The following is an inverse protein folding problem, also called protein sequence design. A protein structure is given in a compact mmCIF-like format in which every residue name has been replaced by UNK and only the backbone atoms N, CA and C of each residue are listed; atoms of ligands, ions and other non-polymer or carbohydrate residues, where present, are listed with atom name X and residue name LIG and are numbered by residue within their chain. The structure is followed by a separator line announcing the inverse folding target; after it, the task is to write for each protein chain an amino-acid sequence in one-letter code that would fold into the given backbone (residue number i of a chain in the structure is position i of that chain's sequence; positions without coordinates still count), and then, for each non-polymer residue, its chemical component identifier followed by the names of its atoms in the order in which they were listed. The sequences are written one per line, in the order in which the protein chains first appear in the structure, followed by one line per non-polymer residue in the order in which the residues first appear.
data_IF_845988532482
#
_entry.id   IF_845988532482
#
_cell.length_a   1.000
_cell.length_b   1.000
_cell.length_c   1.000
_cell.angle_alpha   90.00
_cell.angle_beta   90.00
_cell.angle_gamma   90.00
#
_symmetry.space_group_name_H-M   'P 1'
#
loop_
_entity.id
_entity.type
_entity.pdbx_description
1 polymer ?
#
# COMPACT_ATOMS: atom_id res chain seq x y z
N UNK A 1 -92.62 -30.84 -40.13
CA UNK A 1 -92.40 -31.57 -38.96
C UNK A 1 -91.54 -31.72 -38.53
N UNK A 2 -90.65 -31.35 -37.43
CA UNK A 2 -89.78 -31.26 -36.39
C UNK A 2 -89.54 -32.95 -36.45
N UNK A 3 -88.61 -33.40 -36.48
CA UNK A 3 -87.84 -34.63 -36.00
C UNK A 3 -86.88 -35.00 -34.82
N UNK A 4 -87.52 -36.62 -34.41
CA UNK A 4 -87.01 -36.19 -33.35
C UNK A 4 -85.12 -36.58 -33.38
N UNK A 5 -84.63 -36.49 -34.16
CA UNK A 5 -83.28 -36.66 -34.18
C UNK A 5 -83.07 -35.28 -34.34
N UNK A 6 -83.47 -34.19 -34.91
CA UNK A 6 -82.98 -33.01 -34.53
C UNK A 6 -83.23 -32.27 -33.20
N UNK A 7 -84.31 -32.75 -32.34
CA UNK A 7 -84.39 -32.25 -31.46
C UNK A 7 -83.61 -32.81 -30.75
N UNK A 8 -82.89 -34.42 -30.35
CA UNK A 8 -81.63 -34.49 -29.87
C UNK A 8 -80.28 -33.83 -30.21
N UNK A 9 -80.56 -33.84 -31.34
CA UNK A 9 -78.94 -33.04 -31.89
C UNK A 9 -78.87 -31.63 -31.61
N UNK A 10 -79.94 -30.75 -31.57
CA UNK A 10 -79.85 -29.59 -30.41
C UNK A 10 -79.54 -29.62 -29.33
N UNK A 11 -79.91 -30.33 -28.58
CA UNK A 11 -80.07 -30.79 -27.28
C UNK A 11 -78.50 -31.08 -26.98
N UNK A 12 -77.77 -31.66 -27.70
CA UNK A 12 -76.43 -32.66 -27.96
C UNK A 12 -75.41 -30.87 -28.23
N UNK A 13 -75.97 -30.30 -29.38
CA UNK A 13 -75.19 -29.18 -29.39
C UNK A 13 -75.01 -28.13 -28.08
N UNK A 14 -76.32 -27.74 -27.59
CA UNK A 14 -76.53 -27.00 -26.64
C UNK A 14 -75.56 -27.53 -25.22
N UNK A 15 -75.62 -28.91 -25.03
CA UNK A 15 -74.87 -29.36 -24.21
C UNK A 15 -73.49 -29.43 -24.08
N UNK A 16 -72.52 -29.60 -25.36
CA UNK A 16 -71.36 -29.04 -26.17
C UNK A 16 -71.10 -27.40 -26.06
N UNK A 17 -71.76 -26.79 -25.98
CA UNK A 17 -71.77 -25.19 -26.53
C UNK A 17 -71.50 -24.63 -24.78
N UNK A 18 -71.95 -25.33 -24.31
CA UNK A 18 -72.36 -25.51 -22.25
C UNK A 18 -70.41 -25.59 -21.71
N UNK A 19 -70.69 -27.11 -21.99
CA UNK A 19 -69.26 -27.35 -21.56
C UNK A 19 -67.70 -27.05 -22.36
N UNK A 20 -68.33 -26.55 -23.80
CA UNK A 20 -66.59 -25.50 -24.30
C UNK A 20 -66.42 -24.07 -23.44
N UNK A 21 -68.30 -23.52 -23.27
CA UNK A 21 -67.52 -22.18 -22.01
C UNK A 21 -67.08 -22.39 -20.89
N UNK A 22 -67.75 -23.35 -20.49
CA UNK A 22 -66.84 -23.78 -18.79
C UNK A 22 -65.44 -24.27 -19.27
N UNK A 23 -65.43 -25.17 -20.28
CA UNK A 23 -63.96 -25.34 -20.36
C UNK A 23 -62.73 -24.02 -20.71
N UNK A 24 -63.31 -23.10 -21.36
CA UNK A 24 -62.55 -21.90 -21.93
C UNK A 24 -62.41 -21.18 -20.58
N UNK A 25 -63.15 -20.69 -19.75
CA UNK A 25 -63.45 -19.51 -18.60
C UNK A 25 -62.08 -20.47 -17.68
N UNK A 26 -62.34 -22.27 -17.26
CA UNK A 26 -61.80 -22.67 -16.94
C UNK A 26 -59.77 -22.47 -17.09
N UNK A 27 -59.57 -22.54 -18.35
CA UNK A 27 -58.63 -22.66 -19.25
C UNK A 27 -57.93 -21.08 -19.04
N UNK A 28 -58.85 -20.04 -18.72
CA UNK A 28 -58.39 -18.55 -18.61
C UNK A 28 -57.85 -18.25 -17.02
N UNK A 29 -58.82 -19.20 -16.42
CA UNK A 29 -58.32 -19.07 -14.87
C UNK A 29 -56.56 -19.94 -14.50
N UNK A 30 -57.07 -20.88 -15.09
CA UNK A 30 -55.45 -21.48 -15.07
C UNK A 30 -54.28 -20.93 -15.64
N UNK A 31 -54.38 -20.31 -16.67
CA UNK A 31 -53.10 -19.62 -17.70
C UNK A 31 -52.90 -18.69 -16.45
N UNK A 32 -54.14 -17.73 -15.81
CA UNK A 32 -53.81 -16.62 -14.91
C UNK A 32 -52.97 -17.64 -13.47
N UNK A 33 -53.67 -17.95 -13.30
CA UNK A 33 -52.67 -18.51 -11.83
C UNK A 33 -51.54 -19.28 -12.17
N UNK A 34 -51.22 -19.81 -13.46
CA UNK A 34 -49.73 -20.24 -13.79
C UNK A 34 -48.83 -18.90 -13.91
N UNK A 35 -49.55 -17.57 -14.17
CA UNK A 35 -48.58 -16.36 -14.72
C UNK A 35 -48.14 -16.09 -13.13
N UNK A 36 -49.25 -15.69 -12.10
CA UNK A 36 -49.37 -15.11 -10.71
C UNK A 36 -48.49 -16.03 -10.06
N UNK A 37 -48.54 -17.23 -10.42
CA UNK A 37 -47.32 -18.31 -9.31
C UNK A 37 -45.74 -17.99 -10.26
N UNK A 38 -45.59 -17.78 -11.62
CA UNK A 38 -44.33 -17.29 -12.20
C UNK A 38 -43.41 -16.16 -11.66
N UNK A 39 -44.66 -15.03 -11.62
CA UNK A 39 -44.20 -13.82 -11.01
C UNK A 39 -44.40 -13.54 -9.47
N UNK A 40 -45.03 -14.71 -8.70
CA UNK A 40 -44.40 -14.81 -7.16
C UNK A 40 -42.85 -15.46 -6.87
N UNK A 41 -42.95 -16.27 -7.94
CA UNK A 41 -41.60 -17.26 -7.72
C UNK A 41 -40.24 -15.93 -8.16
N UNK A 42 -40.52 -15.58 -8.90
CA UNK A 42 -39.30 -13.82 -9.51
C UNK A 42 -39.42 -13.24 -8.19
N UNK A 43 -40.58 -12.96 -7.77
CA UNK A 43 -40.72 -11.90 -6.05
C UNK A 43 -40.43 -12.48 -5.05
N UNK A 44 -39.92 -13.73 -4.88
CA UNK A 44 -39.36 -14.26 -3.74
C UNK A 44 -37.81 -14.51 -4.19
N UNK A 45 -37.33 -15.09 -5.32
CA UNK A 45 -36.37 -15.18 -5.66
C UNK A 45 -35.59 -13.90 -5.61
N UNK A 46 -35.69 -12.53 -6.12
CA UNK A 46 -35.31 -11.18 -5.66
C UNK A 46 -35.20 -10.25 -4.64
N UNK A 47 -36.31 -10.68 -4.12
CA UNK A 47 -36.29 -10.14 -2.19
C UNK A 47 -35.38 -11.33 -1.53
N UNK A 48 -34.91 -12.28 -1.97
CA UNK A 48 -34.01 -13.26 -1.30
C UNK A 48 -32.54 -12.64 -1.77
N UNK A 49 -32.34 -12.58 -2.77
CA UNK A 49 -31.23 -11.75 -2.94
C UNK A 49 -30.58 -10.70 -2.60
N UNK A 50 -31.70 -9.70 -2.49
CA UNK A 50 -31.66 -8.24 -2.32
C UNK A 50 -31.21 -8.43 -0.27
N UNK A 51 -32.13 -9.31 0.29
CA UNK A 51 -32.32 -9.44 1.28
C UNK A 51 -30.93 -10.03 2.02
N UNK A 52 -30.39 -11.12 1.35
CA UNK A 52 -28.43 -11.43 1.22
C UNK A 52 -27.49 -10.46 0.83
N UNK A 53 -27.98 -9.89 -0.04
CA UNK A 53 -26.90 -7.97 0.00
C UNK A 53 -26.92 -7.13 0.99
N UNK A 54 -28.74 -7.16 1.16
CA UNK A 54 -28.21 -5.97 2.65
C UNK A 54 -27.88 -6.30 4.21
N UNK A 55 -27.90 -7.55 4.04
CA UNK A 55 -27.15 -8.38 4.91
C UNK A 55 -25.52 -7.96 4.76
N UNK A 56 -24.85 -8.68 3.80
CA UNK A 56 -23.54 -8.13 3.48
C UNK A 56 -22.98 -7.01 3.72
N UNK A 57 -23.71 -5.92 3.24
CA UNK A 57 -24.00 -4.55 2.77
C UNK A 57 -23.62 -4.12 4.52
N UNK A 58 -24.46 -4.35 5.46
CA UNK A 58 -24.74 -4.29 6.87
C UNK A 58 -23.36 -4.71 7.80
N UNK A 59 -23.22 -6.47 7.49
CA UNK A 59 -22.33 -6.73 7.90
C UNK A 59 -20.68 -5.92 7.75
N UNK A 60 -20.59 -5.29 6.80
CA UNK A 60 -19.63 -4.75 6.15
C UNK A 60 -19.63 -3.34 6.84
N UNK A 61 -20.60 -2.66 6.79
CA UNK A 61 -20.73 -1.44 7.41
C UNK A 61 -20.66 -1.40 8.91
N UNK A 62 -21.00 -2.36 9.76
CA UNK A 62 -20.38 -2.49 11.13
C UNK A 62 -19.09 -2.36 11.59
N UNK A 63 -18.41 -3.38 10.65
CA UNK A 63 -16.77 -3.50 10.76
C UNK A 63 -15.63 -2.14 10.85
N UNK A 64 -15.65 -2.13 12.07
CA UNK A 64 -14.67 -1.19 11.85
C UNK A 64 -12.88 -1.29 13.08
N UNK A 65 -12.23 -0.75 13.30
CA UNK A 65 -10.34 -0.88 13.90
C UNK A 65 -11.23 -1.14 15.19
N UNK A 66 -12.32 -0.88 15.87
CA UNK A 66 -12.81 -1.75 17.46
C UNK A 66 -12.96 -3.09 17.73
N UNK A 67 -13.71 -3.65 16.17
CA UNK A 67 -14.36 -4.97 16.38
C UNK A 67 -13.64 -5.73 15.10
N UNK A 68 -12.70 -5.47 14.11
CA UNK A 68 -12.38 -6.13 13.44
C UNK A 68 -11.02 -6.49 13.17
N UNK A 69 -10.31 -5.70 14.41
CA UNK A 69 -8.70 -6.01 14.27
C UNK A 69 -7.53 -5.18 12.88
N UNK A 70 -8.51 -4.40 12.02
CA UNK A 70 -8.61 -3.91 11.20
C UNK A 70 -7.56 -2.20 11.42
N UNK A 71 -7.17 -1.59 11.12
CA UNK A 71 -6.33 -0.54 11.49
C UNK A 71 -6.59 1.04 11.33
N UNK A 72 -7.18 1.71 12.32
CA UNK A 72 -7.78 2.74 12.68
C UNK A 72 -7.73 3.53 10.90
N UNK A 73 -6.76 3.61 10.42
CA UNK A 73 -6.43 4.24 9.44
C UNK A 73 -7.50 3.81 8.32
N UNK A 74 -8.01 2.49 8.68
CA UNK A 74 -9.02 2.33 7.51
C UNK A 74 -10.91 2.10 7.32
N UNK A 75 -10.97 3.09 8.51
CA UNK A 75 -12.41 3.52 8.72
C UNK A 75 -12.74 4.83 7.81
N UNK A 76 -13.20 4.42 7.06
CA UNK A 76 -13.85 4.88 5.62
C UNK A 76 -14.48 6.28 6.43
N UNK A 77 -15.61 5.96 7.22
CA UNK A 77 -16.69 6.94 7.54
C UNK A 77 -16.43 7.69 8.80
N UNK A 78 -15.42 7.47 10.04
CA UNK A 78 -15.78 7.67 11.57
C UNK A 78 -14.30 7.37 11.86
N UNK A 79 -13.32 8.44 11.31
CA UNK A 79 -11.86 8.12 11.98
C UNK A 79 -11.74 9.06 12.98
N UNK A 80 -11.44 8.25 14.58
CA UNK A 80 -11.22 8.54 15.47
C UNK A 80 -10.72 9.86 15.79
N UNK A 81 -10.68 11.44 16.08
CA UNK A 81 -10.56 12.33 16.24
C UNK A 81 -9.34 12.33 17.42
N UNK A 82 -8.20 11.39 17.00
CA UNK A 82 -7.31 11.94 17.90
C UNK A 82 -6.41 12.74 18.34
N UNK A 83 -7.05 13.08 19.66
CA UNK A 83 -6.52 14.30 20.23
C UNK A 83 -4.81 14.26 20.39
N UNK A 84 -4.09 14.74 19.98
CA UNK A 84 -2.42 14.99 20.75
C UNK A 84 -2.28 14.84 21.84
N UNK A 85 -1.85 14.26 22.61
CA UNK A 85 -1.32 13.97 24.03
C UNK A 85 -0.43 14.64 24.34
N UNK A 86 0.73 15.38 23.02
CA UNK A 86 1.79 16.36 23.66
C UNK A 86 1.57 17.56 24.13
N UNK A 87 1.87 17.92 25.17
CA UNK A 87 1.75 18.80 25.69
C UNK A 87 2.19 20.03 24.95
N UNK A 88 1.49 21.32 24.13
CA UNK A 88 1.79 22.66 23.50
C UNK A 88 2.77 23.35 23.63
N UNK A 89 4.12 23.09 23.15
CA UNK A 89 5.59 23.28 23.39
C UNK A 89 5.44 25.02 22.97
N UNK A 90 4.65 25.65 22.00
CA UNK A 90 4.69 27.10 21.64
C UNK A 90 5.40 27.27 20.76
N UNK A 91 6.28 26.18 20.12
CA UNK A 91 7.47 26.49 19.07
C UNK A 91 6.95 26.28 17.87
N UNK A 92 7.04 27.70 17.06
CA UNK A 92 6.83 27.29 15.34
C UNK A 92 7.31 25.74 15.20
N UNK A 93 6.64 25.31 14.13
CA UNK A 93 7.00 24.12 13.12
C UNK A 93 8.59 24.50 12.40
N UNK A 94 9.71 23.92 12.36
CA UNK A 94 10.22 24.29 11.43
C UNK A 94 11.73 24.85 12.17
N UNK A 95 13.16 25.21 11.89
CA UNK A 95 13.84 25.52 12.26
C UNK A 95 13.64 27.06 13.03
N UNK A 96 14.29 26.70 14.68
CA UNK A 96 14.02 27.88 15.95
C UNK A 96 14.61 28.81 15.50
N UNK A 97 13.95 30.17 15.87
CA UNK A 97 15.20 31.64 15.65
C UNK A 97 16.08 31.42 16.20
N UNK A 98 17.14 31.72 15.83
CA UNK A 98 18.47 32.04 16.62
C UNK A 98 19.37 30.07 15.85
N UNK A 99 19.01 29.39 15.66
CA UNK A 99 19.39 28.19 15.24
C UNK A 99 20.72 28.87 13.92
N UNK A 100 21.85 28.82 14.43
CA UNK A 100 22.91 29.21 12.72
C UNK A 100 22.65 27.96 11.99
N UNK A 101 22.13 28.06 10.63
CA UNK A 101 22.39 27.07 9.60
C UNK A 101 23.88 27.26 8.98
N UNK A 102 24.42 25.85 9.32
CA UNK A 102 25.48 25.80 8.40
C UNK A 102 24.59 24.61 6.95
N UNK A 103 25.29 25.47 5.79
CA UNK A 103 25.51 25.32 4.56
C UNK A 103 27.16 24.41 4.13
N UNK A 104 27.27 23.70 3.31
CA UNK A 104 28.52 23.77 2.70
C UNK A 104 28.78 24.77 1.44
N UNK A 105 29.74 25.46 2.02
CA UNK A 105 29.90 26.82 1.32
C UNK A 105 31.11 25.99 0.07
N UNK A 106 30.81 26.60 -1.57
CA UNK A 106 32.08 25.97 -2.63
C UNK A 106 33.05 26.53 -1.81
N UNK A 107 34.32 25.85 -2.45
CA UNK A 107 35.26 25.34 -2.31
C UNK A 107 36.06 26.50 -3.97
N UNK A 108 37.12 27.02 -3.00
CA UNK A 108 37.98 27.58 -4.20
C UNK A 108 38.54 27.10 -5.41
N UNK A 109 39.00 25.75 -4.94
CA UNK A 109 39.87 24.90 -5.88
C UNK A 109 39.77 23.20 -5.74
N UNK A 110 38.48 22.97 -6.63
CA UNK A 110 37.94 21.38 -6.44
C UNK A 110 38.95 20.72 -6.85
N UNK A 111 39.02 19.07 -6.38
CA UNK A 111 39.78 18.09 -7.14
C UNK A 111 39.50 17.75 -8.56
N UNK A 112 38.81 17.90 -8.68
CA UNK A 112 38.35 17.98 -10.46
C UNK A 112 36.97 19.06 -10.71
N UNK A 113 37.65 19.49 -12.35
CA UNK A 113 36.42 20.82 -12.89
C UNK A 113 36.28 19.61 -14.14
N UNK A 114 35.12 19.82 -14.15
CA UNK A 114 34.11 19.21 -15.74
C UNK A 114 33.58 20.50 -16.48
N UNK A 115 33.95 20.48 -17.49
CA UNK A 115 33.30 21.66 -18.42
C UNK A 115 32.61 20.91 -19.28
N UNK A 116 30.93 21.80 -19.51
CA UNK A 116 30.12 20.96 -20.54
C UNK A 116 29.54 22.15 -21.63
N UNK A 117 30.65 22.00 -22.59
CA UNK A 117 30.80 22.77 -23.83
C UNK A 117 29.33 22.91 -24.67
N UNK A 118 28.75 24.38 -25.33
CA UNK A 118 27.73 24.12 -25.84
C UNK A 118 28.47 24.45 -27.32
N UNK A 119 27.64 23.09 -28.41
CA UNK A 119 28.04 23.11 -29.76
C UNK A 119 27.32 24.05 -30.77
N UNK A 120 25.94 23.68 -30.25
CA UNK A 120 24.98 24.35 -31.41
C UNK A 120 23.63 25.22 -30.23
N UNK A 121 23.60 25.59 -30.80
CA UNK A 121 22.41 26.34 -30.74
C UNK A 121 21.33 26.11 -30.61
N UNK A 122 20.51 26.32 -29.41
CA UNK A 122 19.12 25.49 -29.08
C UNK A 122 17.78 25.92 -30.04
N UNK A 123 18.17 26.80 -30.44
CA UNK A 123 17.10 27.56 -31.50
C UNK A 123 17.41 27.23 -33.07
N UNK A 124 18.68 27.65 -33.28
CA UNK A 124 18.12 27.81 -34.61
C UNK A 124 19.92 26.94 -34.95
N UNK A 125 20.17 25.98 -34.36
CA UNK A 125 21.28 25.22 -34.57
C UNK A 125 22.70 25.50 -35.52
N UNK A 126 22.91 26.64 -34.87
CA UNK A 126 24.17 27.12 -35.85
C UNK A 126 25.31 26.84 -34.57
N UNK A 127 26.27 26.66 -35.35
CA UNK A 127 27.61 26.85 -34.28
C UNK A 127 28.18 27.54 -33.61
N UNK A 128 28.08 27.14 -32.60
CA UNK A 128 28.89 28.01 -31.38
C UNK A 128 30.00 28.06 -31.00
N UNK A 129 30.91 26.65 -31.17
CA UNK A 129 32.34 26.02 -31.37
C UNK A 129 33.20 27.52 -30.63
N UNK A 130 33.16 28.09 -32.00
CA UNK A 130 34.14 29.56 -31.89
C UNK A 130 33.44 31.13 -31.85
N UNK A 131 32.12 30.93 -30.73
CA UNK A 131 31.80 32.26 -30.25
C UNK A 131 32.90 32.29 -28.67
N UNK A 132 32.20 33.30 -28.43
CA UNK A 132 33.09 33.92 -27.09
C UNK A 132 32.18 33.35 -26.18
N UNK A 133 32.94 33.05 -24.93
CA UNK A 133 32.02 32.60 -23.73
C UNK A 133 31.52 33.52 -22.94
N UNK A 134 30.29 34.47 -22.77
CA UNK A 134 29.98 34.98 -22.09
C UNK A 134 29.77 35.21 -20.84
N UNK A 135 29.60 33.95 -19.99
CA UNK A 135 29.63 33.81 -18.98
C UNK A 135 29.73 32.14 -18.54
N UNK A 136 29.84 32.09 -17.09
CA UNK A 136 29.97 30.75 -16.88
C UNK A 136 28.87 30.54 -15.59
N UNK A 137 28.29 29.16 -15.69
CA UNK A 137 27.25 28.67 -14.08
C UNK A 137 28.69 27.90 -13.43
N UNK A 138 28.70 27.84 -11.72
CA UNK A 138 29.04 27.04 -11.28
C UNK A 138 28.58 25.86 -10.41
N UNK A 139 28.82 24.78 -10.05
CA UNK A 139 27.65 24.04 -9.20
C UNK A 139 28.99 23.42 -8.92
N UNK A 140 28.91 22.44 -7.36
CA UNK A 140 29.84 22.02 -7.05
C UNK A 140 28.65 20.64 -6.13
N UNK A 141 29.42 19.24 -6.51
CA UNK A 141 28.74 18.30 -5.76
C UNK A 141 29.92 17.89 -4.74
N UNK A 142 29.77 17.54 -3.29
CA UNK A 142 30.72 17.19 -2.28
C UNK A 142 30.01 15.41 -2.17
N UNK A 143 30.85 15.14 -2.91
CA UNK A 143 30.80 13.00 -2.82
C UNK A 143 32.49 12.53 -1.80
N UNK A 144 31.35 11.81 -0.81
CA UNK A 144 32.28 10.94 -0.19
C UNK A 144 32.79 9.46 -1.09
N UNK A 145 34.30 9.66 -1.91
CA UNK A 145 34.53 8.82 -2.32
C UNK A 145 35.23 7.55 -1.91
N UNK A 146 35.77 7.60 -0.48
CA UNK A 146 36.40 6.13 0.28
C UNK A 146 35.70 6.47 1.80
N UNK A 147 34.67 6.05 2.49
CA UNK A 147 34.79 5.61 3.58
C UNK A 147 35.26 3.89 3.77
N UNK A 148 36.21 3.89 3.70
CA UNK A 148 36.75 2.71 4.19
C UNK A 148 36.58 2.36 5.35
N UNK A 149 35.98 1.34 6.30
CA UNK A 149 36.12 0.72 7.23
C UNK A 149 36.75 -0.18 7.20
N UNK A 150 38.18 0.27 8.07
CA UNK A 150 39.08 -1.01 8.10
C UNK A 150 39.00 -1.76 9.40
N UNK A 151 38.55 -3.29 9.10
CA UNK A 151 38.38 -4.33 10.16
C UNK A 151 39.50 -4.32 10.28
N UNK A 152 40.24 -4.58 11.51
CA UNK A 152 41.40 -5.48 11.98
C UNK A 152 40.95 -6.56 12.93
N UNK A 153 41.30 -7.69 12.50
CA UNK A 153 40.80 -9.28 12.68
C UNK A 153 42.17 -9.95 13.50
N UNK A 154 41.76 -9.82 15.13
CA UNK A 154 42.76 -10.49 15.84
C UNK A 154 42.53 -11.98 16.07
N UNK A 155 43.72 -12.78 15.40
CA UNK A 155 44.39 -14.54 15.73
C UNK A 155 45.34 -15.03 17.29
N UNK A 156 44.03 -15.23 17.62
CA UNK A 156 45.41 -16.49 19.00
C UNK A 156 45.83 -17.54 18.38
N UNK A 157 46.94 -17.94 18.86
CA UNK A 157 47.38 -19.42 18.13
C UNK A 157 47.06 -20.59 19.63
N UNK A 158 46.65 -21.42 19.63
CA UNK A 158 46.82 -21.94 20.80
C UNK A 158 47.93 -23.72 20.11
N UNK A 159 48.56 -24.06 21.25
CA UNK A 159 49.46 -25.31 20.99
C UNK A 159 49.50 -26.07 21.74
N UNK A 160 50.46 -27.22 21.51
CA UNK A 160 50.36 -28.38 22.32
C UNK A 160 51.95 -28.40 22.52
N UNK A 161 52.50 -28.53 24.45
CA UNK A 161 53.90 -28.70 24.07
C UNK A 161 54.31 -30.18 24.48
N UNK A 162 55.39 -30.10 23.34
CA UNK A 162 55.63 -31.72 23.32
C UNK A 162 56.27 -32.64 24.35
N UNK A 163 56.72 -31.38 25.28
CA UNK A 163 56.93 -31.96 26.20
C UNK A 163 56.41 -33.04 27.77
N UNK A 164 55.51 -32.15 28.10
CA UNK A 164 53.98 -32.18 28.98
C UNK A 164 52.76 -32.62 28.38
N UNK A 165 52.24 -32.45 26.78
CA UNK A 165 51.41 -32.28 26.21
C UNK A 165 50.38 -31.54 26.96
N UNK A 166 50.75 -30.75 27.30
CA UNK A 166 49.59 -29.35 28.12
C UNK A 166 48.93 -28.67 26.73
N UNK A 167 48.32 -28.16 26.42
CA UNK A 167 47.62 -27.04 25.66
C UNK A 167 47.80 -25.96 26.28
N UNK A 168 48.40 -24.99 25.43
CA UNK A 168 48.17 -23.20 25.75
C UNK A 168 48.06 -22.77 24.69
N UNK A 169 47.08 -21.43 24.88
CA UNK A 169 46.91 -20.62 23.81
C UNK A 169 47.21 -19.27 24.08
N UNK A 170 47.32 -18.50 23.03
CA UNK A 170 47.47 -17.13 23.00
C UNK A 170 46.74 -16.62 23.97
N UNK A 171 46.74 -14.97 24.86
CA UNK A 171 45.63 -14.49 25.03
C UNK A 171 45.14 -12.81 24.60
N UNK A 172 44.37 -12.89 24.67
CA UNK A 172 43.97 -11.75 23.64
C UNK A 172 43.88 -10.53 24.39
N UNK A 173 44.89 -9.37 24.70
CA UNK A 173 44.65 -8.44 25.51
C UNK A 173 43.69 -7.50 26.00
N UNK A 174 43.08 -7.40 26.98
CA UNK A 174 41.36 -6.35 27.23
C UNK A 174 40.84 -6.00 26.41
N UNK A 175 41.87 -4.74 25.47
CA UNK A 175 41.19 -3.83 24.61
C UNK A 175 40.41 -4.54 22.92
N UNK A 176 40.62 -6.45 23.01
CA UNK A 176 40.21 -7.35 22.43
C UNK A 176 39.17 -7.97 22.41
N UNK A 177 37.78 -7.20 23.42
CA UNK A 177 36.54 -8.12 23.86
C UNK A 177 35.99 -8.87 22.45
N UNK A 178 35.56 -10.24 22.99
CA UNK A 178 34.69 -10.70 22.45
C UNK A 178 33.26 -9.85 21.87
N UNK A 179 32.69 -10.45 20.33
CA UNK A 179 31.39 -10.00 19.78
C UNK A 179 30.42 -9.72 21.13
N UNK A 180 29.81 -8.29 21.27
CA UNK A 180 28.43 -7.96 22.11
C UNK A 180 27.33 -7.98 20.74
N UNK A 181 27.21 -9.00 20.90
CA UNK A 181 25.25 -8.79 20.27
C UNK A 181 24.74 -7.56 20.82
N UNK A 182 24.80 -6.54 19.89
CA UNK A 182 23.58 -5.12 20.02
C UNK A 182 22.46 -5.54 20.57
N UNK A 183 21.55 -5.71 21.27
CA UNK A 183 20.67 -5.80 21.86
C UNK A 183 19.54 -4.76 21.83
N UNK A 184 18.72 -4.66 21.30
CA UNK A 184 17.62 -3.75 21.31
C UNK A 184 17.70 -2.12 20.50
N UNK A 185 17.53 -1.46 19.04
CA UNK A 185 17.26 -0.49 19.38
C UNK A 185 17.50 0.83 19.15
N UNK A 186 18.39 0.77 18.40
CA UNK A 186 18.71 1.94 17.60
C UNK A 186 19.24 1.46 16.10
N UNK A 187 18.54 1.83 15.25
CA UNK A 187 19.27 1.54 13.49
C UNK A 187 20.61 1.80 13.31
N UNK A 188 20.92 1.11 12.95
CA UNK A 188 22.45 0.78 12.77
C UNK A 188 23.46 2.15 11.85
N UNK A 189 23.88 2.71 12.42
CA UNK A 189 25.34 3.22 11.85
C UNK A 189 25.57 4.26 13.36
N UNK A 190 25.80 2.91 14.94
CA UNK A 190 27.08 3.73 15.52
C UNK A 190 28.29 3.38 14.78
N UNK A 191 29.07 4.02 13.29
CA UNK A 191 30.25 3.71 13.27
C UNK A 191 30.41 4.90 14.65
N UNK A 192 31.60 4.00 15.39
CA UNK A 192 32.54 4.85 16.56
C UNK A 192 33.68 5.65 15.65
N UNK A 193 33.37 6.81 14.60
CA UNK A 193 34.18 7.67 14.43
C UNK A 193 33.80 8.85 15.32
N UNK A 194 34.97 8.66 16.48
CA UNK A 194 34.46 10.00 17.49
C UNK A 194 35.49 10.91 16.98
N UNK A 195 35.70 12.28 17.24
CA UNK A 195 36.36 13.37 16.81
C UNK A 195 35.77 14.11 15.40
N UNK A 196 34.71 15.07 15.52
CA UNK A 196 35.28 16.23 16.20
C UNK A 196 34.17 16.85 16.53
N UNK A 197 34.15 17.15 17.31
CA UNK A 197 33.76 18.15 18.52
C UNK A 197 34.35 18.50 19.87
N UNK A 198 35.18 19.37 19.00
CA UNK A 198 35.79 20.74 20.06
C UNK A 198 37.48 21.13 19.83
N UNK A 199 37.37 22.14 19.78
CA UNK A 199 38.20 23.32 19.32
C UNK A 199 38.39 24.43 18.07
N UNK A 200 37.79 25.09 18.16
CA UNK A 200 38.08 26.69 18.68
C UNK A 200 36.50 27.61 19.25
#
# INVERSE_FOLDING_TARGET
MVTMEQICQSYHMGLEAIQNLFMEEHLKSTVYIQQLEAENKQLKETVASLQMEIQKLQATSQKNSSNSHKPPSTDSCKKPITKSLRKKTGRKSGGQIGHKGYRLAPVENPHHIVTHPIFLCSKCQSPLEQKQIVSRKKRQVFDLLSTKIEVPQYESEGKVCSNCLSFEEGLFLVLVQKSKRFENGLSNLAILVLLLKKGV
#
